data_IF_003346340557
#
_entry.id   IF_003346340557
#
_cell.length_a   1.000
_cell.length_b   1.000
_cell.length_c   1.000
_cell.angle_alpha   90.00
_cell.angle_beta   90.00
_cell.angle_gamma   90.00
#
_symmetry.space_group_name_H-M   'P 1'
#
loop_
_entity.id
_entity.type
_entity.pdbx_description
1 polymer ?
#
# COMPACT_ATOMS: atom_id res chain seq x y z
N UNK A 1 -1.89 47.54 -29.36
CA UNK A 1 -1.33 46.72 -28.50
C UNK A 1 -1.69 45.29 -29.70
N UNK A 2 -0.36 44.68 -30.07
CA UNK A 2 -0.68 43.75 -31.06
C UNK A 2 -1.49 42.37 -29.97
N UNK A 3 -2.79 41.81 -30.53
CA UNK A 3 -3.48 40.84 -29.91
C UNK A 3 -2.90 39.68 -30.36
N UNK A 4 -2.19 39.01 -29.32
CA UNK A 4 -1.58 37.33 -29.59
C UNK A 4 -2.89 36.62 -29.90
N UNK A 5 -1.99 35.47 -30.96
CA UNK A 5 -3.24 34.31 -31.24
C UNK A 5 -2.76 33.39 -30.56
N UNK A 6 -3.63 32.49 -30.13
CA UNK A 6 -3.22 30.86 -29.44
C UNK A 6 -2.56 29.85 -30.42
N UNK A 7 -1.28 29.48 -30.23
CA UNK A 7 -0.89 29.21 -31.65
C UNK A 7 -1.22 27.32 -31.19
N UNK A 8 -2.44 26.70 -30.74
CA UNK A 8 -3.21 25.98 -31.07
C UNK A 8 -4.46 25.73 -31.63
N UNK A 9 -5.21 26.99 -31.22
CA UNK A 9 -6.36 26.93 -32.31
C UNK A 9 -6.91 27.99 -32.93
N UNK A 10 -5.84 28.94 -32.65
CA UNK A 10 -6.23 30.45 -33.54
C UNK A 10 -7.25 31.26 -32.93
N UNK A 11 -7.76 31.00 -31.35
CA UNK A 11 -8.38 31.83 -30.90
C UNK A 11 -7.62 33.16 -30.06
N UNK A 12 -8.32 33.77 -29.78
CA UNK A 12 -7.61 35.22 -28.90
C UNK A 12 -7.08 34.50 -27.61
N UNK A 13 -5.40 34.52 -27.68
CA UNK A 13 -4.75 34.26 -26.42
C UNK A 13 -5.04 34.94 -25.31
N UNK A 14 -4.79 34.52 -23.93
CA UNK A 14 -5.04 34.66 -22.69
C UNK A 14 -3.28 34.90 -22.11
N UNK A 15 -2.29 34.71 -23.15
CA UNK A 15 -1.13 34.50 -22.75
C UNK A 15 -0.41 33.52 -22.56
N UNK A 16 0.43 33.73 -22.17
CA UNK A 16 1.90 32.22 -21.96
C UNK A 16 1.33 30.81 -21.37
N UNK A 17 0.60 29.97 -21.36
CA UNK A 17 0.81 28.97 -20.19
C UNK A 17 1.17 27.52 -20.98
N UNK A 18 1.92 27.51 -19.29
CA UNK A 18 2.94 25.88 -19.74
C UNK A 18 4.20 25.84 -20.79
N UNK A 19 4.43 27.09 -21.19
CA UNK A 19 5.05 27.43 -21.90
C UNK A 19 4.98 27.86 -23.49
N UNK A 20 3.83 28.01 -23.67
CA UNK A 20 3.63 28.22 -25.07
C UNK A 20 1.92 29.45 -25.32
N UNK A 21 1.87 30.02 -26.02
CA UNK A 21 1.15 31.27 -26.25
C UNK A 21 -0.06 30.54 -26.39
N UNK A 22 -1.32 30.91 -25.53
CA UNK A 22 -2.55 29.91 -25.67
C UNK A 22 -3.84 30.68 -25.15
N UNK A 23 -5.04 30.10 -25.66
CA UNK A 23 -6.17 30.53 -24.75
C UNK A 23 -6.72 29.40 -23.62
N UNK A 24 -7.64 29.86 -22.87
CA UNK A 24 -8.17 29.52 -21.68
C UNK A 24 -8.58 28.17 -21.69
N UNK A 25 -9.10 27.46 -23.03
CA UNK A 25 -9.81 26.73 -23.48
C UNK A 25 -8.54 25.37 -23.57
N UNK A 26 -7.50 26.00 -24.06
CA UNK A 26 -6.08 25.26 -24.68
C UNK A 26 -5.20 25.02 -23.83
N UNK A 27 -5.19 25.80 -22.66
CA UNK A 27 -4.51 25.93 -21.27
C UNK A 27 -5.45 24.87 -20.51
N UNK A 28 -7.07 24.73 -20.00
CA UNK A 28 -7.70 23.59 -19.67
C UNK A 28 -7.59 22.67 -20.06
N UNK A 29 -7.93 22.55 -21.39
CA UNK A 29 -7.26 21.20 -21.94
C UNK A 29 -6.57 20.34 -21.71
N UNK A 30 -4.96 21.44 -21.78
CA UNK A 30 -3.89 20.16 -21.58
C UNK A 30 -3.15 19.80 -20.01
N UNK A 31 -3.89 20.96 -19.33
CA UNK A 31 -3.73 20.30 -17.70
C UNK A 31 -4.59 19.20 -17.74
N UNK A 32 -5.90 18.47 -17.84
CA UNK A 32 -6.66 17.92 -17.72
C UNK A 32 -6.17 16.96 -18.28
N UNK A 33 -5.94 16.91 -19.40
CA UNK A 33 -4.83 15.69 -20.48
C UNK A 33 -4.30 14.82 -19.75
N UNK A 34 -3.13 16.20 -19.59
CA UNK A 34 -1.75 15.32 -18.34
C UNK A 34 -2.22 14.93 -16.95
N UNK A 35 -2.57 15.69 -16.53
CA UNK A 35 -2.93 15.37 -14.90
C UNK A 35 -3.63 14.11 -14.84
N UNK A 36 -4.65 13.80 -15.66
CA UNK A 36 -5.73 12.45 -15.87
C UNK A 36 -5.03 11.67 -16.66
N UNK A 37 -3.82 11.42 -16.96
CA UNK A 37 -2.86 10.39 -17.99
C UNK A 37 -3.96 10.13 -19.04
N UNK A 38 -4.67 11.05 -19.94
CA UNK A 38 -5.70 10.74 -20.80
C UNK A 38 -4.70 10.39 -21.93
N UNK A 39 -5.13 9.40 -22.74
CA UNK A 39 -4.86 8.69 -23.79
C UNK A 39 -5.80 8.58 -24.78
N UNK A 40 -5.80 9.94 -25.75
CA UNK A 40 -6.57 9.73 -26.77
C UNK A 40 -6.04 9.48 -28.27
N UNK A 41 -6.80 8.63 -28.99
CA UNK A 41 -6.67 8.20 -29.97
C UNK A 41 -7.70 9.11 -31.28
N UNK A 42 -6.59 9.19 -32.42
CA UNK A 42 -7.31 9.82 -33.11
C UNK A 42 -7.79 9.21 -34.29
N UNK A 43 -9.39 9.06 -34.80
CA UNK A 43 -10.01 8.35 -35.40
C UNK A 43 -9.86 8.30 -37.13
N UNK A 44 -8.91 9.28 -37.47
CA UNK A 44 -8.34 9.63 -38.91
C UNK A 44 -6.88 9.88 -39.08
N UNK A 45 -6.53 10.35 -39.33
CA UNK A 45 -4.78 10.26 -39.78
C UNK A 45 -4.09 10.96 -39.35
N UNK A 46 -4.30 11.71 -37.73
CA UNK A 46 -3.80 12.36 -37.01
C UNK A 46 -3.52 13.42 -37.14
N UNK A 47 -4.01 14.11 -38.60
CA UNK A 47 -3.70 15.31 -38.88
C UNK A 47 -5.10 15.99 -38.69
N UNK A 48 -6.28 16.15 -38.16
CA UNK A 48 -7.31 16.82 -37.67
C UNK A 48 -6.94 17.92 -37.82
N UNK A 49 -8.06 19.34 -38.25
CA UNK A 49 -7.54 20.51 -38.42
C UNK A 49 -7.85 21.15 -36.61
N UNK A 50 -7.21 22.02 -35.74
CA UNK A 50 -7.95 22.55 -34.62
C UNK A 50 -8.18 23.94 -35.05
N UNK A 51 -8.85 24.38 -35.04
CA UNK A 51 -9.39 25.54 -35.01
C UNK A 51 -9.99 25.78 -33.55
N UNK A 52 -10.29 27.28 -33.93
CA UNK A 52 -11.48 27.96 -32.73
C UNK A 52 -13.10 27.31 -32.51
N UNK A 53 -13.51 26.60 -33.82
CA UNK A 53 -14.79 26.06 -33.60
C UNK A 53 -14.85 24.61 -33.37
N UNK A 54 -13.71 23.87 -33.87
CA UNK A 54 -13.55 22.47 -34.35
C UNK A 54 -12.46 21.74 -33.28
N UNK A 55 -11.87 22.45 -32.39
CA UNK A 55 -10.91 22.11 -31.53
C UNK A 55 -11.23 20.78 -30.56
N UNK A 56 -12.55 20.77 -30.70
CA UNK A 56 -13.37 19.88 -29.13
C UNK A 56 -13.56 18.29 -30.47
N UNK A 57 -13.45 18.60 -31.92
CA UNK A 57 -13.45 17.02 -32.81
C UNK A 57 -12.62 15.98 -32.52
N UNK A 58 -11.27 16.64 -32.46
CA UNK A 58 -9.98 15.51 -32.00
C UNK A 58 -9.26 15.88 -31.15
N UNK A 59 -9.80 15.10 -29.76
CA UNK A 59 -8.56 15.47 -28.58
C UNK A 59 -7.51 14.70 -28.13
N UNK A 60 -6.93 13.71 -29.60
CA UNK A 60 -5.64 13.61 -29.79
C UNK A 60 -4.89 14.65 -30.41
N UNK A 61 -5.32 15.02 -31.51
CA UNK A 61 -4.72 15.95 -32.54
C UNK A 61 -4.51 17.35 -32.06
N UNK A 62 -6.20 17.83 -31.05
CA UNK A 62 -5.09 18.77 -29.90
C UNK A 62 -4.32 19.06 -29.12
N UNK A 63 -4.43 17.55 -28.67
CA UNK A 63 -3.03 17.36 -27.53
C UNK A 63 -1.92 17.28 -27.89
N UNK A 64 -1.60 16.85 -29.12
CA UNK A 64 -0.74 16.78 -30.34
C UNK A 64 0.25 18.12 -30.31
N UNK A 65 -0.86 19.21 -30.46
CA UNK A 65 -0.65 20.56 -31.45
C UNK A 65 -0.01 21.18 -29.97
N UNK A 66 -0.68 20.60 -28.84
CA UNK A 66 -0.47 21.29 -27.41
C UNK A 66 1.23 21.04 -27.28
N UNK A 67 1.68 20.17 -27.41
CA UNK A 67 3.08 19.54 -27.19
C UNK A 67 3.69 20.59 -28.56
N UNK A 68 3.28 19.71 -29.54
CA UNK A 68 3.91 21.13 -30.59
C UNK A 68 4.54 22.32 -30.68
N UNK A 69 3.41 23.15 -29.91
CA UNK A 69 3.19 24.20 -29.63
C UNK A 69 4.44 24.35 -28.75
N UNK A 70 4.67 23.90 -27.75
CA UNK A 70 5.94 23.99 -26.59
C UNK A 70 5.26 24.00 -25.13
N UNK A 71 3.87 23.33 -25.08
CA UNK A 71 3.29 22.89 -23.56
C UNK A 71 3.96 21.67 -22.90
N UNK A 72 4.88 22.30 -21.94
CA UNK A 72 5.70 21.13 -21.01
C UNK A 72 4.45 20.63 -19.70
N UNK A 73 4.83 19.12 -19.89
CA UNK A 73 3.67 18.93 -18.77
C UNK A 73 4.70 19.45 -17.36
N UNK A 74 5.78 18.74 -17.22
CA UNK A 74 6.53 19.65 -15.85
C UNK A 74 6.40 21.16 -15.57
N UNK A 75 5.81 21.53 -16.19
CA UNK A 75 5.00 23.52 -15.59
C UNK A 75 3.56 22.84 -15.05
N UNK A 76 3.28 22.22 -15.00
CA UNK A 76 1.52 21.67 -14.80
C UNK A 76 2.10 21.11 -12.84
N UNK A 77 1.63 21.94 -11.85
CA UNK A 77 1.75 21.74 -10.48
C UNK A 77 0.58 20.57 -10.22
N UNK A 78 0.72 19.70 -8.93
CA UNK A 78 -0.01 19.06 -8.39
C UNK A 78 -1.37 20.06 -8.22
N UNK A 79 -2.34 19.00 -8.16
CA UNK A 79 -3.51 19.45 -7.46
C UNK A 79 -3.15 20.70 -6.12
N UNK A 80 -3.62 21.30 -5.69
CA UNK A 80 -3.78 22.31 -4.48
C UNK A 80 -5.03 22.00 -3.76
N UNK A 81 -4.65 22.54 -2.31
CA UNK A 81 -6.14 22.29 -1.36
C UNK A 81 -6.85 23.53 -1.83
N UNK A 82 -8.63 22.70 -2.24
CA UNK A 82 -9.50 23.45 -2.51
C UNK A 82 -9.45 25.03 -1.99
N UNK A 83 -9.51 26.01 -2.31
CA UNK A 83 -9.69 27.82 -2.13
C UNK A 83 -11.33 27.32 -1.51
N UNK A 84 -11.45 27.78 -0.81
CA UNK A 84 -12.56 27.74 -0.11
C UNK A 84 -12.96 27.10 1.57
N UNK A 85 -14.59 27.68 1.62
CA UNK A 85 -15.30 27.21 3.07
C UNK A 85 -15.50 25.34 2.76
N UNK A 86 -14.39 24.58 3.26
CA UNK A 86 -15.01 23.15 3.16
C UNK A 86 -16.31 22.79 3.42
N UNK A 87 -17.08 22.39 2.56
CA UNK A 87 -18.19 21.56 2.91
C UNK A 87 -17.93 20.80 3.71
N UNK A 88 -18.42 20.03 4.92
CA UNK A 88 -18.27 18.85 5.67
C UNK A 88 -18.97 18.10 4.62
N UNK A 89 -18.29 17.01 3.92
CA UNK A 89 -18.98 15.83 3.54
C UNK A 89 -19.01 15.18 5.17
N UNK A 90 -20.46 15.01 5.09
CA UNK A 90 -20.70 13.82 6.58
C UNK A 90 -20.40 12.64 6.03
N UNK A 91 -19.67 12.36 7.95
CA UNK A 91 -18.81 11.59 8.16
C UNK A 91 -19.03 9.96 7.74
N UNK A 92 -20.70 9.68 6.68
CA UNK A 92 -21.18 8.92 6.71
C UNK A 92 -20.62 7.56 5.79
N UNK A 93 -19.20 7.36 5.07
CA UNK A 93 -19.08 6.55 4.46
C UNK A 93 -17.41 5.49 4.73
N UNK A 94 -16.91 6.49 5.44
CA UNK A 94 -15.78 5.98 6.04
C UNK A 94 -16.15 5.79 7.48
N UNK A 95 -16.45 4.89 8.12
CA UNK A 95 -16.52 4.35 9.33
C UNK A 95 -15.28 3.70 9.18
N UNK A 96 -14.48 3.78 10.26
CA UNK A 96 -13.43 3.99 10.31
C UNK A 96 -12.40 3.01 9.81
N UNK A 97 -11.86 2.31 8.57
CA UNK A 97 -11.14 1.29 8.55
C UNK A 97 -10.03 0.89 9.31
N UNK A 98 -9.73 2.08 9.67
CA UNK A 98 -8.68 2.16 11.01
C UNK A 98 -9.19 1.31 12.04
N UNK A 99 -10.48 1.27 12.71
CA UNK A 99 -10.99 1.35 14.11
C UNK A 99 -11.33 -0.28 13.72
N UNK A 100 -11.88 -0.76 12.18
CA UNK A 100 -11.84 -1.83 11.79
C UNK A 100 -10.44 -2.66 12.36
N UNK A 101 -9.97 -2.50 11.53
CA UNK A 101 -8.82 -3.16 11.86
C UNK A 101 -8.22 -3.42 13.15
N UNK A 102 -8.27 -2.24 13.65
CA UNK A 102 -7.78 -2.20 15.34
C UNK A 102 -9.01 -3.02 16.16
N UNK A 103 -9.86 -3.35 16.01
CA UNK A 103 -11.05 -4.42 16.54
C UNK A 103 -10.66 -5.66 16.60
N UNK A 104 -10.00 -6.09 15.02
CA UNK A 104 -10.29 -7.11 14.32
C UNK A 104 -8.67 -7.92 15.16
N UNK A 105 -7.35 -6.31 15.31
CA UNK A 105 -6.03 -7.00 16.33
C UNK A 105 -6.51 -7.22 17.50
N UNK A 106 -7.55 -6.48 18.47
CA UNK A 106 -7.62 -6.60 19.95
C UNK A 106 -8.58 -7.99 19.96
N UNK A 107 -9.37 -8.27 18.59
CA UNK A 107 -9.97 -9.27 18.99
C UNK A 107 -9.23 -10.42 19.12
N UNK A 108 -7.72 -11.02 18.29
CA UNK A 108 -6.71 -11.79 18.47
C UNK A 108 -5.83 -11.74 19.22
N UNK A 109 -5.39 -10.43 20.51
CA UNK A 109 -4.91 -10.46 21.36
C UNK A 109 -5.90 -11.44 22.24
N UNK A 110 -7.47 -11.34 22.52
CA UNK A 110 -7.63 -11.61 23.43
C UNK A 110 -8.35 -13.51 23.23
N UNK A 111 -8.02 -13.70 21.80
CA UNK A 111 -8.02 -15.50 21.76
C UNK A 111 -6.82 -15.82 21.77
N UNK A 112 -5.74 -15.32 21.93
CA UNK A 112 -4.21 -15.68 21.88
C UNK A 112 -3.83 -16.68 23.29
N UNK A 113 -4.25 -16.53 24.11
CA UNK A 113 -4.14 -17.11 25.57
C UNK A 113 -4.98 -18.41 25.15
N UNK A 114 -5.83 -18.41 24.62
CA UNK A 114 -6.66 -19.58 24.18
C UNK A 114 -6.46 -20.48 23.12
N UNK A 115 -5.95 -19.98 22.17
CA UNK A 115 -4.77 -20.77 20.98
C UNK A 115 -3.22 -21.15 21.70
N UNK A 116 -2.80 -20.44 22.55
CA UNK A 116 -1.92 -20.84 23.21
C UNK A 116 -2.17 -22.73 23.76
N UNK A 117 -3.05 -22.12 24.86
CA UNK A 117 -3.10 -23.44 25.43
C UNK A 117 -4.03 -24.53 24.70
N UNK A 118 -4.54 -24.04 23.72
CA UNK A 118 -4.91 -25.10 22.72
C UNK A 118 -4.26 -26.01 21.75
N UNK A 119 -3.11 -25.38 22.00
CA UNK A 119 -1.51 -25.86 20.68
C UNK A 119 -0.58 -26.48 21.33
N UNK A 120 -0.33 -26.08 22.89
CA UNK A 120 0.15 -27.04 23.74
C UNK A 120 0.31 -28.18 23.77
N UNK A 121 -0.82 -28.94 23.22
CA UNK A 121 -0.99 -30.58 23.15
C UNK A 121 -0.75 -30.61 22.30
N UNK A 122 -0.46 -30.11 20.79
CA UNK A 122 -0.07 -30.44 19.54
C UNK A 122 1.53 -31.88 19.71
N UNK A 123 1.61 -32.58 18.96
CA UNK A 123 2.80 -33.30 18.60
C UNK A 123 3.96 -32.57 18.67
N UNK A 124 4.85 -33.11 19.15
CA UNK A 124 6.61 -32.03 19.04
C UNK A 124 6.58 -31.96 17.47
N UNK A 125 7.42 -30.63 16.91
CA UNK A 125 7.26 -30.58 15.27
C UNK A 125 8.41 -31.25 15.27
N UNK A 126 8.69 -32.55 14.83
CA UNK A 126 10.10 -33.39 14.02
C UNK A 126 10.56 -32.69 13.32
N UNK A 127 11.17 -31.68 13.77
CA UNK A 127 12.36 -31.39 13.60
C UNK A 127 13.78 -31.55 13.28
N UNK A 128 13.54 -32.82 13.61
CA UNK A 128 15.33 -33.97 14.00
C UNK A 128 15.77 -33.37 15.25
N UNK A 129 16.35 -34.55 16.18
CA UNK A 129 16.71 -34.32 17.21
C UNK A 129 18.03 -33.43 17.31
N UNK A 130 17.90 -32.57 17.60
CA UNK A 130 19.05 -31.50 17.62
C UNK A 130 18.59 -32.09 19.59
N UNK A 131 19.82 -32.44 20.11
CA UNK A 131 20.01 -32.41 21.89
C UNK A 131 20.73 -30.94 21.86
N UNK A 132 19.51 -30.03 22.84
CA UNK A 132 20.21 -29.13 23.74
C UNK A 132 20.15 -29.14 25.48
N UNK A 133 20.68 -28.75 25.81
CA UNK A 133 20.34 -29.03 27.53
C UNK A 133 21.30 -27.46 27.78
N UNK A 134 20.65 -26.69 28.69
CA UNK A 134 21.51 -26.43 30.15
C UNK A 134 20.44 -25.83 30.67
N UNK A 135 21.02 -25.53 32.26
CA UNK A 135 20.22 -26.11 33.78
C UNK A 135 19.76 -24.04 33.65
N UNK A 136 18.24 -23.68 33.93
CA UNK A 136 17.99 -22.30 34.46
C UNK A 136 17.51 -21.69 33.38
N UNK A 137 16.49 -21.03 33.06
CA UNK A 137 16.01 -19.63 31.89
C UNK A 137 15.96 -20.39 30.74
N UNK A 138 15.39 -21.30 30.75
CA UNK A 138 14.90 -21.76 29.16
C UNK A 138 14.87 -20.76 27.94
N UNK A 139 15.89 -20.57 27.16
CA UNK A 139 15.57 -20.07 26.06
C UNK A 139 15.30 -21.22 24.74
N UNK A 140 13.86 -20.44 23.61
CA UNK A 140 13.55 -20.82 23.10
C UNK A 140 14.07 -22.32 21.85
N UNK A 141 12.93 -22.93 22.00
CA UNK A 141 13.59 -24.30 20.99
C UNK A 141 13.00 -24.34 19.91
N UNK A 142 13.61 -25.28 18.77
CA UNK A 142 12.72 -25.43 17.74
C UNK A 142 11.35 -25.95 18.06
N UNK A 143 10.95 -26.75 18.55
CA UNK A 143 9.82 -26.91 19.12
C UNK A 143 8.84 -25.33 19.65
N UNK A 144 9.67 -24.69 20.23
CA UNK A 144 9.15 -23.21 20.46
C UNK A 144 8.28 -22.88 19.47
N UNK A 145 9.51 -22.42 18.83
CA UNK A 145 9.03 -21.92 17.50
C UNK A 145 8.39 -22.09 16.48
N UNK A 146 8.35 -23.84 16.27
CA UNK A 146 7.26 -24.12 15.36
C UNK A 146 5.87 -24.24 16.00
N UNK A 147 5.81 -24.09 17.63
CA UNK A 147 4.41 -23.84 18.31
C UNK A 147 4.01 -22.51 18.00
N UNK A 148 4.78 -21.55 18.32
CA UNK A 148 4.85 -20.29 17.66
C UNK A 148 4.03 -19.42 16.48
N UNK A 149 4.43 -20.22 15.41
CA UNK A 149 4.55 -20.30 14.18
C UNK A 149 2.79 -20.88 13.77
N UNK A 150 2.72 -21.67 13.85
CA UNK A 150 1.36 -22.45 14.31
C UNK A 150 0.41 -21.38 14.77
N UNK A 151 0.29 -21.19 15.88
CA UNK A 151 -0.25 -20.14 16.57
C UNK A 151 -0.84 -18.87 16.14
N UNK A 152 0.57 -18.44 15.63
CA UNK A 152 0.38 -17.58 14.41
C UNK A 152 -0.30 -17.22 13.41
N UNK A 153 -0.52 -18.36 12.73
CA UNK A 153 -0.87 -18.55 11.66
C UNK A 153 -2.54 -18.93 11.87
N UNK A 154 -2.83 -19.59 13.06
CA UNK A 154 -4.41 -19.86 13.50
C UNK A 154 -4.92 -18.16 13.67
N UNK A 155 -3.97 -17.32 14.82
CA UNK A 155 -4.25 -16.13 15.03
C UNK A 155 -4.41 -15.24 13.46
N UNK A 156 -3.82 -15.34 12.96
CA UNK A 156 -3.96 -14.64 11.36
C UNK A 156 -5.05 -14.78 10.40
N UNK A 157 -5.39 -16.41 10.19
CA UNK A 157 -6.67 -16.44 9.84
C UNK A 157 -7.92 -16.16 10.62
N UNK A 158 -8.09 -15.91 12.12
CA UNK A 158 -8.69 -15.32 13.03
C UNK A 158 -9.25 -13.78 12.53
N UNK A 159 -8.36 -13.47 12.49
CA UNK A 159 -7.94 -12.15 11.98
C UNK A 159 -8.41 -11.82 10.68
N UNK A 160 -8.02 -12.33 10.01
CA UNK A 160 -9.16 -12.19 8.55
C UNK A 160 -10.18 -12.33 8.45
N UNK A 161 -10.43 -13.34 9.03
CA UNK A 161 -11.79 -13.69 8.90
C UNK A 161 -12.60 -12.51 9.78
N UNK A 162 -12.24 -11.81 10.48
CA UNK A 162 -12.86 -10.66 11.36
C UNK A 162 -13.33 -9.39 10.08
N UNK A 163 -12.84 -9.49 9.34
CA UNK A 163 -12.84 -8.28 8.09
C UNK A 163 -13.92 -8.69 7.49
N UNK A 164 -14.89 -7.87 6.93
CA UNK A 164 -16.24 -8.32 6.27
C UNK A 164 -16.22 -8.23 4.87
N UNK A 165 -14.33 -7.42 4.63
CA UNK A 165 -14.00 -7.16 3.30
C UNK A 165 -13.57 -8.59 2.73
N UNK A 166 -13.15 -9.14 3.78
CA UNK A 166 -11.88 -10.10 3.36
C UNK A 166 -13.00 -11.49 3.10
N UNK A 167 -13.79 -12.03 3.70
CA UNK A 167 -15.25 -12.79 3.71
C UNK A 167 -16.54 -12.92 2.02
N UNK A 168 -15.87 -11.60 1.55
CA UNK A 168 -16.93 -10.95 0.22
C UNK A 168 -15.57 -11.57 -0.91
N UNK A 169 -14.59 -11.94 -0.37
CA UNK A 169 -13.61 -12.61 -1.57
C UNK A 169 -13.94 -13.98 -1.80
N UNK A 170 -13.89 -14.41 -2.87
CA UNK A 170 -13.92 -16.09 -3.55
C UNK A 170 -12.75 -16.29 -2.59
N UNK A 171 -12.74 -17.78 -2.68
CA UNK A 171 -12.21 -18.83 -2.04
C UNK A 171 -10.70 -19.20 -2.17
N UNK A 172 -10.79 -18.82 -3.53
CA UNK A 172 -8.90 -18.97 -3.98
C UNK A 172 -7.98 -17.59 -3.72
N UNK A 173 -9.06 -16.60 -3.65
CA UNK A 173 -8.26 -15.20 -3.47
C UNK A 173 -8.63 -15.22 -1.73
N UNK A 174 -9.25 -15.63 -1.17
CA UNK A 174 -8.67 -15.55 0.41
C UNK A 174 -7.09 -16.52 0.46
N UNK A 175 -7.41 -17.70 -0.05
CA UNK A 175 -6.04 -18.91 0.29
C UNK A 175 -4.87 -18.18 -0.78
N UNK A 176 -4.93 -17.25 -1.48
CA UNK A 176 -4.11 -16.34 -2.49
C UNK A 176 -3.43 -15.40 -1.28
N UNK A 177 -4.47 -14.40 -1.01
CA UNK A 177 -3.37 -13.36 0.34
C UNK A 177 -3.29 -13.54 1.50
N UNK A 178 -4.14 -15.03 2.51
CA UNK A 178 -3.58 -15.78 3.19
C UNK A 178 -2.11 -16.55 3.17
N UNK A 179 -2.06 -17.07 2.43
CA UNK A 179 -0.38 -17.54 1.78
C UNK A 179 0.57 -16.93 1.57
N UNK A 180 0.44 -15.94 0.83
CA UNK A 180 1.15 -14.65 0.29
C UNK A 180 1.62 -13.85 1.27
N UNK A 181 1.39 -13.75 2.21
CA UNK A 181 1.00 -12.82 3.26
C UNK A 181 1.73 -13.00 4.63
N UNK A 182 1.85 -14.40 5.23
CA UNK A 182 1.98 -15.33 6.37
C UNK A 182 2.99 -15.07 6.73
N UNK A 183 3.79 -15.21 6.02
CA UNK A 183 5.61 -15.09 6.27
C UNK A 183 5.69 -13.56 7.09
N UNK A 184 5.54 -12.58 6.10
CA UNK A 184 5.34 -11.41 6.48
C UNK A 184 4.94 -11.06 8.03
N UNK A 185 3.51 -11.28 8.01
CA UNK A 185 2.38 -11.15 9.11
C UNK A 185 3.24 -11.83 10.54
N UNK A 186 3.90 -12.92 10.02
CA UNK A 186 4.57 -13.64 11.59
C UNK A 186 5.49 -12.82 11.70
N UNK A 187 6.58 -12.70 11.00
CA UNK A 187 7.87 -11.99 11.44
C UNK A 187 7.37 -10.54 11.81
N UNK A 188 6.28 -9.89 11.24
CA UNK A 188 5.67 -8.25 11.90
C UNK A 188 5.74 -8.37 13.22
N UNK A 189 4.47 -9.66 13.39
CA UNK A 189 4.12 -9.99 15.15
C UNK A 189 5.34 -10.22 15.50
N UNK A 190 6.01 -11.31 15.41
CA UNK A 190 7.21 -10.81 16.56
C UNK A 190 8.04 -9.92 16.61
N UNK A 191 7.98 -9.06 15.55
CA UNK A 191 8.71 -8.08 16.08
C UNK A 191 8.45 -6.59 16.67
N UNK A 192 7.22 -6.66 16.06
CA UNK A 192 6.08 -5.39 17.06
C UNK A 192 6.22 -6.08 18.60
N UNK A 193 5.87 -7.35 19.10
CA UNK A 193 6.25 -7.80 20.34
C UNK A 193 7.50 -8.05 20.94
N UNK A 194 8.76 -7.73 20.20
CA UNK A 194 9.69 -7.66 20.71
C UNK A 194 10.33 -6.01 20.77
N UNK A 195 9.57 -4.85 20.70
CA UNK A 195 9.85 -3.60 20.55
C UNK A 195 10.04 -2.73 22.28
N UNK A 196 9.42 -4.02 22.99
CA UNK A 196 9.36 -3.37 24.28
C UNK A 196 10.29 -3.87 25.47
N UNK A 197 11.47 -4.56 24.39
CA UNK A 197 12.10 -5.92 25.45
C UNK A 197 13.01 -4.87 25.36
N UNK A 198 13.39 -5.04 27.27
CA UNK A 198 15.00 -4.22 27.92
C UNK A 198 15.96 -5.05 27.89
N UNK A 199 15.30 -6.50 27.01
CA UNK A 199 17.09 -7.23 26.84
C UNK A 199 17.38 -6.91 25.70
N UNK A 200 18.66 -6.42 25.13
CA UNK A 200 19.04 -6.74 24.33
C UNK A 200 19.66 -8.02 23.09
N UNK A 201 19.26 -7.92 21.67
CA UNK A 201 19.33 -8.77 20.88
C UNK A 201 18.47 -9.77 21.45
N UNK A 202 17.20 -10.03 22.10
CA UNK A 202 16.33 -10.82 22.05
C UNK A 202 15.24 -10.71 21.71
N UNK A 203 14.10 -11.31 20.79
CA UNK A 203 13.25 -11.40 20.02
C UNK A 203 11.82 -12.48 21.07
N UNK A 204 10.75 -11.59 21.34
CA UNK A 204 9.81 -12.35 22.14
C UNK A 204 8.85 -13.08 20.87
N UNK A 205 8.33 -14.54 21.32
CA UNK A 205 8.14 -15.47 20.07
C UNK A 205 6.05 -15.32 20.73
N UNK A 206 5.26 -15.61 19.90
CA UNK A 206 4.04 -15.43 20.21
C UNK A 206 3.40 -16.38 21.11
N UNK A 207 4.24 -17.37 21.75
CA UNK A 207 4.05 -18.59 22.82
C UNK A 207 4.68 -18.05 24.07
N UNK A 208 4.94 -16.50 24.14
CA UNK A 208 5.91 -15.95 25.50
C UNK A 208 7.37 -16.57 25.66
N UNK A 209 7.51 -17.36 24.81
CA UNK A 209 9.12 -17.82 25.13
C UNK A 209 9.69 -16.57 24.31
N UNK A 210 11.06 -16.49 25.18
CA UNK A 210 12.16 -15.51 24.34
C UNK A 210 13.22 -16.20 23.80
N UNK A 211 13.97 -15.63 22.60
CA UNK A 211 14.75 -16.09 22.11
C UNK A 211 16.08 -15.13 21.85
N UNK A 212 16.86 -15.05 22.40
CA UNK A 212 18.19 -14.60 22.50
C UNK A 212 19.06 -14.93 21.86
N UNK A 213 20.14 -13.54 21.13
CA UNK A 213 21.64 -14.11 20.95
C UNK A 213 22.35 -15.41 21.46
N UNK A 214 22.65 -16.01 20.84
CA UNK A 214 23.79 -17.16 21.41
C UNK A 214 25.11 -16.69 21.50
N UNK A 215 25.54 -16.17 22.42
CA UNK A 215 27.01 -15.53 22.55
C UNK A 215 27.36 -16.77 21.84
N UNK A 216 28.38 -16.07 20.80
CA UNK A 216 29.43 -16.50 19.82
C UNK A 216 30.27 -16.84 20.65
N UNK A 217 30.74 -17.03 21.67
CA UNK A 217 32.72 -17.23 22.53
C UNK A 217 33.05 -18.57 22.37
N UNK A 218 32.35 -19.66 22.01
CA UNK A 218 32.79 -20.66 22.02
C UNK A 218 32.78 -22.06 20.92
N UNK A 219 32.70 -21.39 19.63
CA UNK A 219 32.95 -22.09 18.40
C UNK A 219 33.14 -21.53 17.32
N UNK A 220 34.86 -20.96 17.17
CA UNK A 220 35.97 -20.87 16.09
C UNK A 220 37.14 -20.68 16.80
N UNK A 221 37.52 -22.16 17.47
CA UNK A 221 38.92 -22.14 17.74
C UNK A 221 39.67 -23.31 17.94
N UNK A 222 40.72 -23.25 17.02
CA UNK A 222 40.97 -24.69 15.68
C UNK A 222 40.81 -25.88 15.56
#
# INVERSE_FOLDING_TARGET
MVEEICHICNDKSTGKHYGAISCDGCKGFFRRSIRKRYHYQCRFEQNCDVTRNKRNACRACRLQKCVKAGMKSNAIQNERDAIGKRKKTSPTEKEDVMDQLVAAEHLCQKLRSSVIRNTSSLAPYDCGKVKWNYDDARAATLDDIGKSIHQQLVLFIEWAKSLPQFLLLAQPDQSALLKGSAASIIVLGVAFRSIGLTVENTICLANDTLLGERTRDKCWRY
#
